data_IF_018119334436
#
_entry.id   IF_018119334436
#
_cell.length_a   1.000
_cell.length_b   1.000
_cell.length_c   1.000
_cell.angle_alpha   90.00
_cell.angle_beta   90.00
_cell.angle_gamma   90.00
#
_symmetry.space_group_name_H-M   'P 1'
#
loop_
_entity.id
_entity.type
_entity.pdbx_description
1 polymer ?
#
# COMPACT_ATOMS: atom_id res chain seq x y z
N UNK A 1 15.28 11.22 -30.34
CA UNK A 1 16.51 10.81 -29.18
C UNK A 1 16.16 10.91 -27.67
N UNK A 2 16.96 12.19 -27.53
CA UNK A 2 16.88 12.72 -26.08
C UNK A 2 15.97 13.25 -25.81
N UNK A 3 14.84 13.83 -26.00
CA UNK A 3 13.40 13.74 -25.63
C UNK A 3 12.46 12.89 -25.45
N UNK A 4 12.77 11.43 -26.06
CA UNK A 4 12.06 10.83 -26.22
C UNK A 4 12.88 9.95 -24.00
N UNK A 5 13.47 10.03 -24.08
CA UNK A 5 14.51 9.76 -23.02
C UNK A 5 13.85 10.47 -21.73
N UNK A 6 13.62 11.68 -22.06
CA UNK A 6 12.98 12.62 -20.78
C UNK A 6 12.40 12.87 -20.64
N UNK A 7 11.44 12.08 -21.63
CA UNK A 7 9.67 12.43 -21.62
C UNK A 7 9.17 11.03 -20.96
N UNK A 8 10.11 9.74 -21.22
CA UNK A 8 9.43 8.39 -20.74
C UNK A 8 10.49 8.33 -19.18
N UNK A 9 11.61 9.13 -18.84
CA UNK A 9 12.24 8.91 -17.35
C UNK A 9 11.19 10.14 -16.19
N UNK A 10 10.41 11.05 -17.12
CA UNK A 10 9.34 12.12 -16.65
C UNK A 10 7.94 11.01 -16.41
N UNK A 11 7.81 10.98 -17.13
CA UNK A 11 6.63 9.08 -17.00
C UNK A 11 6.76 8.71 -16.17
N UNK A 12 7.82 7.65 -15.90
CA UNK A 12 8.24 6.85 -14.92
C UNK A 12 8.50 7.55 -13.44
N UNK A 13 8.95 8.56 -13.40
CA UNK A 13 9.12 9.24 -11.90
C UNK A 13 7.34 9.73 -11.53
N UNK A 14 6.49 10.16 -12.19
CA UNK A 14 5.18 10.91 -12.30
C UNK A 14 4.42 9.83 -11.99
N UNK A 15 4.22 8.05 -12.80
CA UNK A 15 4.10 6.93 -12.29
C UNK A 15 4.33 6.27 -10.80
N UNK A 16 5.82 6.22 -10.22
CA UNK A 16 6.33 6.25 -8.96
C UNK A 16 5.67 6.98 -7.57
N UNK A 17 6.02 8.38 -8.17
CA UNK A 17 5.11 9.62 -7.00
C UNK A 17 3.92 9.18 -6.86
N UNK A 18 2.83 8.57 -7.96
CA UNK A 18 1.50 8.22 -8.12
C UNK A 18 1.30 7.08 -7.31
N UNK A 19 1.65 6.00 -7.57
CA UNK A 19 2.06 5.01 -6.52
C UNK A 19 2.40 4.74 -5.24
N UNK A 20 3.43 5.29 -4.85
CA UNK A 20 3.90 5.92 -3.60
C UNK A 20 2.75 6.54 -2.94
N UNK A 21 2.48 7.89 -3.06
CA UNK A 21 0.93 8.02 -3.04
C UNK A 21 0.07 7.89 -2.51
N UNK A 22 -0.54 6.71 -3.37
CA UNK A 22 -1.55 5.44 -3.19
C UNK A 22 -1.11 4.83 -1.85
N UNK A 23 -0.10 4.16 -1.71
CA UNK A 23 0.59 3.51 -1.04
C UNK A 23 0.47 4.38 0.30
N UNK A 24 0.97 5.32 0.64
CA UNK A 24 1.21 6.30 1.99
C UNK A 24 -0.49 6.27 2.20
N UNK A 25 -1.41 6.49 1.29
CA UNK A 25 -2.74 6.58 1.82
C UNK A 25 -3.69 5.66 2.38
N UNK A 26 -3.16 4.07 1.55
CA UNK A 26 -3.65 3.33 1.68
C UNK A 26 -2.86 3.04 3.30
N UNK A 27 -1.75 2.93 3.53
CA UNK A 27 -1.16 2.93 4.54
C UNK A 27 -1.60 3.43 5.99
N UNK A 28 -1.85 4.43 5.85
CA UNK A 28 -2.64 5.77 6.61
C UNK A 28 -3.74 5.65 6.59
N UNK A 29 -4.48 5.02 6.14
CA UNK A 29 -6.50 4.23 6.20
C UNK A 29 -6.13 3.43 7.33
N UNK A 30 -5.49 2.43 6.77
CA UNK A 30 -5.08 0.81 7.64
C UNK A 30 -4.46 1.55 8.82
N UNK A 31 -3.68 2.60 9.45
CA UNK A 31 -3.52 2.88 11.11
C UNK A 31 -4.44 3.36 11.56
N UNK A 32 -5.26 4.34 10.71
CA UNK A 32 -6.28 5.04 11.45
C UNK A 32 -7.59 4.16 11.78
N UNK A 33 -8.02 3.19 10.57
CA UNK A 33 -8.75 1.88 10.85
C UNK A 33 -8.75 1.00 12.22
N UNK A 34 -7.32 0.66 11.93
CA UNK A 34 -6.07 -0.10 13.27
C UNK A 34 -6.85 0.85 14.60
N UNK A 35 -6.53 2.06 14.71
CA UNK A 35 -6.39 2.67 15.89
C UNK A 35 -8.22 2.79 16.26
N UNK A 36 -8.53 3.58 15.07
CA UNK A 36 -10.06 3.63 15.44
C UNK A 36 -10.50 2.05 16.02
N UNK A 37 -10.42 0.86 15.56
CA UNK A 37 -10.80 -0.28 16.30
C UNK A 37 -10.32 -0.66 17.83
N UNK A 38 -9.00 -0.58 17.69
CA UNK A 38 -8.83 -1.01 19.36
C UNK A 38 -9.62 0.49 19.86
N UNK A 39 -9.55 1.36 20.20
CA UNK A 39 -10.38 2.37 20.61
C UNK A 39 -11.91 2.33 20.91
N UNK A 40 -12.50 1.54 19.24
CA UNK A 40 -13.77 1.52 19.93
C UNK A 40 -14.23 -0.13 20.60
N UNK A 41 -13.11 -1.07 20.31
CA UNK A 41 -13.27 -2.06 20.82
C UNK A 41 -13.00 -2.29 22.45
N UNK A 42 -12.69 -1.04 23.16
CA UNK A 42 -12.14 -0.88 24.55
C UNK A 42 -13.66 -0.18 24.76
N UNK A 43 -14.13 0.81 24.12
CA UNK A 43 -15.28 1.46 24.30
C UNK A 43 -16.76 0.29 24.32
N UNK A 44 -16.25 -0.50 23.29
CA UNK A 44 -17.94 -1.31 23.22
C UNK A 44 -17.46 -2.28 24.09
N UNK A 45 -16.65 -2.89 24.67
CA UNK A 45 -16.53 -3.72 25.67
C UNK A 45 -17.04 -3.31 27.15
N UNK A 46 -16.38 -2.02 27.59
CA UNK A 46 -16.97 -1.13 28.31
C UNK A 46 -18.44 -0.64 28.09
N UNK A 47 -19.59 -0.88 27.31
CA UNK A 47 -20.86 -0.75 27.30
C UNK A 47 -21.76 -1.60 27.03
N UNK A 48 -21.51 -2.25 25.87
CA UNK A 48 -22.31 -3.51 25.34
C UNK A 48 -21.76 -5.00 25.78
N UNK A 49 -21.88 -5.59 26.99
CA UNK A 49 -21.50 -6.56 27.80
C UNK A 49 -21.95 -7.69 26.50
N UNK A 50 -22.47 -7.76 25.84
CA UNK A 50 -22.65 -8.90 24.68
C UNK A 50 -23.07 -7.91 22.96
N UNK A 51 -22.34 -8.64 22.30
CA UNK A 51 -21.83 -9.15 20.67
C UNK A 51 -21.59 -7.49 20.03
N UNK A 52 -20.62 -7.77 19.39
CA UNK A 52 -19.92 -7.15 18.33
C UNK A 52 -19.69 -7.34 17.15
N UNK A 53 -20.57 -6.99 16.21
CA UNK A 53 -21.15 -7.29 14.86
C UNK A 53 -20.23 -6.16 13.71
N UNK A 54 -20.02 -5.58 14.37
CA UNK A 54 -19.36 -4.10 13.52
C UNK A 54 -17.85 -3.93 13.76
N UNK A 55 -17.34 -4.79 14.53
CA UNK A 55 -15.67 -5.40 14.16
C UNK A 55 -15.51 -6.06 13.47
N UNK A 56 -16.18 -6.90 13.00
CA UNK A 56 -15.89 -8.13 11.82
C UNK A 56 -15.54 -7.28 10.33
N UNK A 57 -16.70 -6.31 10.14
CA UNK A 57 -16.39 -5.75 9.34
C UNK A 57 -15.33 -5.20 8.46
N UNK A 58 -14.69 -4.19 9.10
CA UNK A 58 -13.79 -3.67 9.03
C UNK A 58 -12.09 -4.05 9.51
N UNK A 59 -12.17 -5.32 10.53
CA UNK A 59 -11.28 -6.18 10.27
C UNK A 59 -10.93 -6.30 9.04
N UNK A 60 -12.32 -7.22 8.18
CA UNK A 60 -11.96 -7.65 7.04
C UNK A 60 -10.89 -7.21 5.90
N UNK A 61 -11.81 -5.62 5.94
CA UNK A 61 -11.47 -4.32 5.22
C UNK A 61 -9.98 -4.00 5.38
N UNK A 62 -9.60 -3.83 6.45
CA UNK A 62 -8.04 -3.56 6.94
C UNK A 62 -7.10 -4.84 6.46
N UNK A 63 -7.47 -5.96 6.63
CA UNK A 63 -6.82 -7.41 6.01
C UNK A 63 -7.14 -7.31 4.76
N UNK A 64 -8.06 -7.02 3.72
CA UNK A 64 -7.81 -6.54 2.41
C UNK A 64 -6.93 -5.49 2.17
N UNK A 65 -6.97 -4.21 2.88
CA UNK A 65 -6.20 -3.52 2.26
C UNK A 65 -4.49 -3.80 2.78
N UNK A 66 -4.20 -4.25 3.65
CA UNK A 66 -2.93 -4.58 4.02
C UNK A 66 -2.46 -6.01 2.80
N UNK A 67 -3.36 -6.70 2.60
CA UNK A 67 -2.84 -7.58 1.68
C UNK A 67 -2.69 -6.88 0.04
N UNK A 68 -3.67 -6.49 -0.44
CA UNK A 68 -2.99 -5.34 -1.15
C UNK A 68 -1.22 -4.07 -1.68
N UNK A 69 -2.03 -3.61 -0.43
CA UNK A 69 -0.46 -3.00 -0.33
C UNK A 69 0.72 -3.88 -0.11
N UNK A 70 0.33 -5.07 0.31
CA UNK A 70 2.07 -5.84 0.16
C UNK A 70 2.27 -6.05 -0.99
N UNK A 71 1.08 -6.64 -1.97
CA UNK A 71 1.32 -7.58 -3.07
C UNK A 71 1.79 -5.85 -4.03
N UNK A 72 1.45 -4.68 -3.88
CA UNK A 72 1.47 -4.11 -4.70
C UNK A 72 3.40 -3.55 -4.70
N UNK A 73 3.30 -3.25 -3.17
CA UNK A 73 5.33 -2.83 -2.94
C UNK A 73 5.95 -4.59 -3.14
N UNK A 74 5.61 -5.91 -3.38
CA UNK A 74 6.42 -6.77 -4.07
C UNK A 74 6.56 -6.69 -5.34
N UNK A 75 5.11 -6.09 -6.13
CA UNK A 75 6.05 -6.05 -7.75
C UNK A 75 6.48 -5.14 -7.78
N UNK A 76 6.66 -3.92 -7.25
CA UNK A 76 7.41 -2.84 -7.34
C UNK A 76 9.10 -2.95 -7.20
N UNK A 77 9.16 -3.89 -5.78
CA UNK A 77 10.54 -4.41 -5.63
C UNK A 77 11.00 -5.18 -6.94
N UNK A 78 9.76 -6.48 -7.13
CA UNK A 78 10.74 -7.05 -8.69
C UNK A 78 10.94 -6.36 -9.67
N UNK A 79 9.98 -5.34 -9.76
CA UNK A 79 9.94 -4.36 -11.06
C UNK A 79 11.71 -4.02 -10.97
N UNK A 80 11.96 -3.15 -9.61
CA UNK A 80 13.30 -2.35 -9.37
C UNK A 80 14.19 -3.35 -9.68
N UNK A 81 14.31 -4.30 -9.03
CA UNK A 81 15.42 -5.72 -9.40
C UNK A 81 15.68 -6.13 -10.92
N UNK A 82 14.24 -6.03 -11.02
CA UNK A 82 14.58 -6.74 -12.84
C UNK A 82 15.16 -5.84 -13.71
N UNK A 83 14.92 -4.23 -13.15
CA UNK A 83 15.28 -2.96 -14.08
C UNK A 83 17.00 -3.09 -14.20
N UNK A 84 17.09 -3.17 -12.94
CA UNK A 84 18.94 -2.85 -12.39
C UNK A 84 19.33 -4.46 -13.10
N UNK A 85 18.65 -5.63 -13.12
CA UNK A 85 19.94 -6.82 -13.88
C UNK A 85 19.56 -6.85 -15.40
N UNK A 86 18.56 -5.85 -16.17
CA UNK A 86 18.65 -5.83 -17.43
C UNK A 86 19.69 -4.80 -17.71
N UNK A 87 20.16 -4.22 -16.87
CA UNK A 87 21.47 -3.14 -16.95
C UNK A 87 22.61 -4.03 -16.83
N UNK A 88 22.87 -4.21 -15.81
CA UNK A 88 24.06 -5.89 -16.18
C UNK A 88 24.12 -6.22 -17.16
N UNK A 89 23.21 -7.11 -17.93
CA UNK A 89 23.21 -7.99 -18.81
C UNK A 89 23.64 -7.11 -19.84
N UNK A 90 23.33 -5.80 -20.24
CA UNK A 90 23.54 -5.30 -21.10
C UNK A 90 25.17 -4.76 -21.39
N UNK A 91 26.36 -4.88 -20.12
CA UNK A 91 27.44 -4.62 -19.93
C UNK A 91 28.27 -5.53 -20.04
N UNK A 92 28.02 -6.96 -19.84
CA UNK A 92 28.41 -8.29 -20.21
C UNK A 92 28.61 -8.26 -21.54
#
# INVERSE_FOLDING_TARGET
GNCYIIFELFCRRRRHRTRLHLFILNLAIGDLAICLFTMTSELFLLIFDQEWILGNIACKLTLYIQVVTVASTTFINVAMTYDSLSYIKCLS
#
